data_IF_356732671992
#
_entry.id   IF_356732671992
#
_cell.length_a   1.000
_cell.length_b   1.000
_cell.length_c   1.000
_cell.angle_alpha   90.00
_cell.angle_beta   90.00
_cell.angle_gamma   90.00
#
_symmetry.space_group_name_H-M   'P 1'
#
loop_
_entity.id
_entity.type
_entity.pdbx_description
1 polymer ?
#
# COMPACT_ATOMS: atom_id res chain seq x y z
N UNK A 1 -25.31 -21.41 51.38
CA UNK A 1 -24.65 -20.38 51.04
C UNK A 1 -23.30 -20.12 50.26
N UNK A 2 -22.32 -20.76 50.70
CA UNK A 2 -21.00 -20.95 50.15
C UNK A 2 -20.58 -21.36 48.80
N UNK A 3 -21.07 -22.15 48.55
CA UNK A 3 -20.52 -22.72 46.85
C UNK A 3 -21.32 -21.38 45.97
N UNK A 4 -22.28 -20.75 46.28
CA UNK A 4 -22.54 -19.52 45.34
C UNK A 4 -21.50 -18.45 45.30
N UNK A 5 -20.75 -18.38 46.67
CA UNK A 5 -20.14 -17.02 46.25
C UNK A 5 -18.66 -17.23 45.84
N UNK A 6 -18.12 -18.79 45.82
CA UNK A 6 -17.33 -19.29 45.18
C UNK A 6 -17.55 -18.98 43.79
N UNK A 7 -18.45 -19.62 43.14
CA UNK A 7 -18.91 -19.39 41.80
C UNK A 7 -19.11 -18.05 41.08
N UNK A 8 -18.91 -16.84 42.00
CA UNK A 8 -19.21 -15.65 41.08
C UNK A 8 -17.95 -15.16 41.51
N UNK A 9 -17.04 -15.62 42.33
CA UNK A 9 -15.69 -15.49 42.76
C UNK A 9 -15.01 -15.86 40.90
N UNK A 10 -14.98 -17.03 41.10
CA UNK A 10 -14.48 -17.57 39.48
C UNK A 10 -15.19 -17.05 38.26
N UNK A 11 -16.13 -16.85 38.46
CA UNK A 11 -16.34 -15.88 36.90
C UNK A 11 -15.91 -13.88 36.96
N UNK A 12 -15.83 -13.73 37.98
CA UNK A 12 -15.61 -12.52 37.80
C UNK A 12 -13.73 -12.53 38.01
N UNK A 13 -13.11 -13.29 38.46
CA UNK A 13 -12.06 -13.65 37.91
C UNK A 13 -11.58 -14.02 36.73
N UNK A 14 -12.30 -14.90 36.26
CA UNK A 14 -12.55 -15.14 34.29
C UNK A 14 -12.56 -13.69 33.33
N UNK A 15 -13.40 -13.04 33.84
CA UNK A 15 -13.61 -11.97 33.21
C UNK A 15 -12.72 -10.57 33.35
N UNK A 16 -11.82 -10.80 34.55
CA UNK A 16 -10.98 -9.70 34.64
C UNK A 16 -9.71 -10.17 33.61
N UNK A 17 -9.43 -11.28 33.86
CA UNK A 17 -8.17 -12.20 32.84
C UNK A 17 -8.82 -11.55 31.67
N UNK A 18 -9.90 -11.65 31.16
CA UNK A 18 -10.68 -11.69 29.43
C UNK A 18 -10.07 -10.14 29.42
N UNK A 19 -10.69 -9.00 30.10
CA UNK A 19 -10.38 -8.20 29.87
C UNK A 19 -8.90 -7.52 29.79
N UNK A 20 -8.22 -8.25 30.99
CA UNK A 20 -6.93 -7.74 30.71
C UNK A 20 -5.70 -8.33 29.64
N UNK A 21 -6.73 -9.46 29.01
CA UNK A 21 -6.01 -9.96 27.93
C UNK A 21 -6.46 -9.30 26.73
N UNK A 22 -7.67 -8.52 26.51
CA UNK A 22 -8.14 -7.71 26.00
C UNK A 22 -7.69 -6.32 25.10
N UNK A 23 -6.88 -5.99 26.66
CA UNK A 23 -6.79 -4.65 27.31
C UNK A 23 -4.81 -4.70 26.29
N UNK A 24 -4.22 -5.98 26.31
CA UNK A 24 -3.14 -6.42 26.24
C UNK A 24 -2.96 -6.46 24.51
N UNK A 25 -3.95 -6.68 24.21
CA UNK A 25 -3.72 -6.60 22.79
C UNK A 25 -4.03 -5.65 22.21
N UNK A 26 -5.03 -5.31 22.39
CA UNK A 26 -5.67 -3.79 22.07
C UNK A 26 -4.02 -2.74 22.00
N UNK A 27 -3.46 -2.71 23.29
CA UNK A 27 -2.06 -2.15 23.43
C UNK A 27 -1.09 -2.63 22.91
N UNK A 28 -0.60 -3.78 22.12
CA UNK A 28 -0.09 -4.12 21.67
C UNK A 28 -0.16 -3.94 19.76
N UNK A 29 -1.64 -3.87 19.78
CA UNK A 29 -1.65 -3.24 18.18
C UNK A 29 -1.13 -1.50 18.49
N UNK A 30 -1.40 -1.10 19.30
CA UNK A 30 -1.65 0.48 19.26
C UNK A 30 -0.05 0.86 19.18
N UNK A 31 0.95 -0.44 19.91
CA UNK A 31 2.40 0.14 20.29
C UNK A 31 3.03 -0.76 18.46
N UNK A 32 2.12 -1.44 18.54
CA UNK A 32 2.56 -1.64 16.45
C UNK A 32 2.37 -1.27 15.94
N UNK A 33 1.52 -0.13 16.04
CA UNK A 33 1.17 0.99 14.92
C UNK A 33 2.05 2.14 15.18
N UNK A 34 1.61 3.07 16.43
CA UNK A 34 3.15 4.00 16.90
C UNK A 34 4.66 3.48 16.43
N UNK A 35 4.92 2.39 16.75
CA UNK A 35 6.76 2.10 16.06
C UNK A 35 6.64 1.78 14.09
N UNK A 36 5.96 2.27 13.88
CA UNK A 36 5.11 2.29 12.18
C UNK A 36 5.64 3.53 11.68
N UNK A 37 5.25 4.63 13.08
CA UNK A 37 5.58 5.91 12.33
C UNK A 37 6.35 6.65 11.95
N UNK A 38 7.45 6.20 11.89
CA UNK A 38 8.47 6.99 11.38
C UNK A 38 8.85 6.35 10.24
N UNK A 39 8.46 5.40 9.66
CA UNK A 39 8.39 4.65 8.36
C UNK A 39 7.40 4.82 7.64
N UNK A 40 6.07 5.24 8.12
CA UNK A 40 4.83 5.87 7.83
C UNK A 40 5.30 7.41 7.18
N UNK A 41 5.80 7.92 7.99
CA UNK A 41 6.19 9.39 8.08
C UNK A 41 7.37 9.64 7.15
N UNK A 42 8.12 8.25 6.35
CA UNK A 42 8.87 8.42 5.35
C UNK A 42 8.44 8.30 4.07
N UNK A 43 7.64 6.94 4.29
CA UNK A 43 6.68 6.82 2.94
C UNK A 43 5.49 8.07 2.61
N UNK A 44 4.96 8.66 3.45
CA UNK A 44 4.19 9.78 3.71
C UNK A 44 4.72 11.28 3.22
N UNK A 45 6.31 11.47 3.68
CA UNK A 45 6.55 12.19 3.01
C UNK A 45 7.73 12.70 1.34
N UNK A 46 8.07 11.30 1.15
CA UNK A 46 8.08 10.85 -0.64
C UNK A 46 6.86 11.29 -0.97
N UNK A 47 5.77 10.20 -0.85
CA UNK A 47 4.75 10.52 -1.51
C UNK A 47 3.79 12.33 -1.84
N UNK A 48 3.74 12.14 -0.71
CA UNK A 48 3.40 14.11 -0.36
C UNK A 48 4.23 15.14 -0.68
N UNK A 49 5.67 14.90 -0.71
CA UNK A 49 6.53 16.00 -1.26
C UNK A 49 6.09 15.50 -3.10
N UNK A 50 5.94 14.35 -3.65
CA UNK A 50 5.67 14.18 -4.75
C UNK A 50 4.29 14.70 -5.03
N UNK A 51 2.85 14.56 -4.23
CA UNK A 51 1.76 14.93 -4.46
C UNK A 51 2.12 16.39 -3.88
N UNK A 52 2.94 17.29 -3.17
CA UNK A 52 2.82 19.28 -3.19
C UNK A 52 3.10 19.28 -4.40
N UNK A 53 4.57 18.70 -5.17
CA UNK A 53 5.09 18.70 -6.42
C UNK A 53 3.98 18.45 -7.81
N UNK A 54 3.29 17.92 -7.31
CA UNK A 54 1.92 17.15 -8.58
C UNK A 54 1.16 18.64 -7.86
N UNK A 55 0.77 18.76 -7.20
CA UNK A 55 0.01 19.97 -6.52
C UNK A 55 0.29 21.99 -6.64
N UNK A 56 1.66 22.13 -6.71
CA UNK A 56 2.90 23.16 -6.70
C UNK A 56 2.78 23.18 -7.88
N UNK A 57 3.14 22.51 -9.11
CA UNK A 57 3.40 23.00 -10.35
C UNK A 57 2.64 22.91 -11.11
N UNK A 58 2.40 24.07 -12.20
CA UNK A 58 1.61 24.13 -13.08
C UNK A 58 1.80 23.26 -14.51
N UNK A 59 2.58 22.11 -13.97
CA UNK A 59 2.96 21.22 -15.22
C UNK A 59 2.00 19.90 -14.64
N UNK A 60 1.11 19.69 -14.55
CA UNK A 60 0.00 18.48 -14.52
C UNK A 60 -0.99 18.03 -15.37
N UNK A 61 -1.85 19.31 -15.81
CA UNK A 61 -3.30 19.08 -16.12
C UNK A 61 -3.50 19.72 -17.47
N UNK A 62 -2.77 20.79 -17.98
CA UNK A 62 -2.94 21.54 -18.70
C UNK A 62 -3.42 20.58 -20.67
N UNK A 63 -2.63 19.69 -20.40
CA UNK A 63 -3.54 18.95 -21.58
C UNK A 63 -3.79 17.27 -20.91
N UNK A 64 -5.44 17.90 -21.21
CA UNK A 64 -6.48 17.12 -21.26
C UNK A 64 -6.59 15.63 -22.34
N UNK A 65 -5.83 15.91 -23.01
CA UNK A 65 -6.49 15.42 -24.42
C UNK A 65 -5.25 13.84 -24.72
N UNK A 66 -4.91 13.38 -25.75
CA UNK A 66 -4.10 12.21 -25.97
C UNK A 66 -2.81 12.49 -26.13
N UNK A 67 -1.20 12.47 -25.63
CA UNK A 67 -0.19 12.55 -26.31
C UNK A 67 0.09 12.69 -27.77
N UNK A 68 -0.40 11.66 -28.72
CA UNK A 68 0.02 11.69 -29.65
C UNK A 68 -0.74 13.02 -30.84
N UNK A 69 -1.50 13.63 -29.94
CA UNK A 69 -2.33 14.72 -30.72
C UNK A 69 -1.04 16.22 -30.61
N UNK A 70 0.26 16.14 -29.37
CA UNK A 70 0.86 16.99 -28.78
C UNK A 70 1.63 17.22 -30.08
N UNK A 71 1.90 18.19 -30.42
CA UNK A 71 2.86 19.26 -31.26
C UNK A 71 4.27 18.66 -30.11
N UNK A 72 5.56 18.54 -30.59
CA UNK A 72 7.04 18.42 -30.22
C UNK A 72 7.31 19.07 -29.04
N UNK A 73 6.85 20.59 -29.61
CA UNK A 73 7.35 21.48 -28.29
C UNK A 73 6.25 21.43 -27.08
N UNK A 74 5.23 20.87 -27.57
CA UNK A 74 4.30 21.00 -26.08
C UNK A 74 4.38 19.56 -25.39
N UNK A 75 5.20 18.66 -25.94
CA UNK A 75 5.41 17.29 -25.43
C UNK A 75 5.85 16.79 -24.08
N UNK A 76 7.06 17.86 -23.50
CA UNK A 76 7.62 17.71 -21.94
C UNK A 76 6.80 18.46 -21.21
N UNK A 77 5.87 19.52 -21.22
CA UNK A 77 4.38 19.62 -20.71
C UNK A 77 3.57 18.63 -20.84
N UNK A 78 2.72 18.08 -21.76
CA UNK A 78 1.75 17.11 -21.69
C UNK A 78 2.07 16.15 -20.72
N UNK A 79 3.54 15.70 -20.65
CA UNK A 79 4.01 14.69 -20.24
C UNK A 79 3.61 14.72 -18.71
N UNK A 80 4.01 15.68 -18.11
CA UNK A 80 4.38 15.93 -16.88
C UNK A 80 3.47 15.28 -15.58
N UNK A 81 2.45 15.02 -16.22
CA UNK A 81 1.74 15.00 -14.95
C UNK A 81 1.90 13.13 -15.07
N UNK A 82 1.97 11.78 -16.05
CA UNK A 82 2.02 10.65 -15.82
C UNK A 82 3.62 10.41 -15.25
N UNK A 83 4.56 11.45 -15.86
CA UNK A 83 5.94 11.40 -15.49
C UNK A 83 5.90 11.47 -13.94
N UNK A 84 5.02 12.52 -13.41
CA UNK A 84 5.25 12.49 -11.92
C UNK A 84 4.58 11.45 -11.31
N UNK A 85 3.84 10.84 -11.56
CA UNK A 85 3.03 9.81 -11.19
C UNK A 85 3.89 8.44 -10.85
N UNK A 86 4.71 8.49 -12.16
CA UNK A 86 5.50 7.39 -12.55
C UNK A 86 6.70 7.58 -11.56
N UNK A 87 7.20 8.39 -11.14
CA UNK A 87 7.98 8.82 -10.42
C UNK A 87 7.99 8.47 -8.94
N UNK A 88 6.79 8.87 -8.81
CA UNK A 88 5.91 8.95 -7.42
C UNK A 88 5.72 7.23 -7.36
N UNK A 89 5.94 6.48 -7.94
CA UNK A 89 6.02 5.10 -8.26
C UNK A 89 7.01 4.11 -7.83
N UNK A 90 8.06 4.68 -8.55
CA UNK A 90 9.34 4.37 -8.62
C UNK A 90 10.00 5.21 -6.48
N UNK A 91 9.23 6.13 -6.33
CA UNK A 91 9.79 6.61 -4.71
C UNK A 91 9.53 5.41 -4.15
N UNK A 92 8.24 5.04 -3.82
CA UNK A 92 7.43 4.13 -2.95
C UNK A 92 7.94 2.85 -3.34
N UNK A 93 8.22 2.13 -4.51
CA UNK A 93 9.07 1.27 -4.98
C UNK A 93 10.48 1.06 -3.56
N UNK A 94 10.99 1.61 -4.06
CA UNK A 94 12.14 1.68 -3.11
C UNK A 94 11.96 1.81 -1.62
N UNK A 95 10.75 2.53 -1.45
CA UNK A 95 10.89 2.90 0.43
C UNK A 95 10.08 1.49 0.88
N UNK A 96 9.37 0.18 -0.16
CA UNK A 96 8.99 -0.61 0.18
C UNK A 96 10.49 -1.74 -0.04
N UNK A 97 11.53 -1.68 -0.91
CA UNK A 97 12.31 -2.47 -0.86
C UNK A 97 13.18 -2.45 0.28
N UNK A 98 13.07 -1.04 0.88
CA UNK A 98 14.02 -0.58 2.42
C UNK A 98 13.31 -0.78 3.33
N UNK A 99 11.77 -0.66 3.72
CA UNK A 99 11.19 -1.45 5.17
C UNK A 99 11.15 -2.90 4.34
N UNK A 100 11.42 -4.06 3.30
CA UNK A 100 11.47 -5.29 3.50
C UNK A 100 12.69 -5.45 4.17
N UNK A 101 13.92 -4.81 4.09
CA UNK A 101 14.99 -5.01 4.70
C UNK A 101 15.29 -4.96 5.87
N UNK A 102 14.94 -3.30 6.43
CA UNK A 102 14.74 -3.29 7.62
C UNK A 102 13.65 -3.82 8.75
N UNK A 103 12.58 -4.57 7.49
CA UNK A 103 11.85 -5.23 9.05
C UNK A 103 12.21 -6.51 9.01
N UNK A 104 13.13 -7.04 7.70
CA UNK A 104 13.88 -8.73 8.17
C UNK A 104 15.19 -8.45 9.36
N UNK A 105 15.07 -7.11 8.92
CA UNK A 105 16.65 -7.14 10.88
C UNK A 105 15.81 -6.54 12.10
N UNK A 106 14.96 -6.25 11.89
CA UNK A 106 13.81 -5.83 13.06
C UNK A 106 12.93 -7.46 13.41
N UNK A 107 12.42 -8.12 12.54
CA UNK A 107 12.36 -9.54 12.61
C UNK A 107 13.42 -10.67 13.42
N UNK A 108 15.10 -10.64 12.62
CA UNK A 108 15.62 -11.12 13.48
C UNK A 108 16.03 -10.69 15.07
N UNK A 109 15.95 -9.65 15.40
CA UNK A 109 16.05 -9.30 17.07
C UNK A 109 15.36 -10.23 17.58
N UNK A 110 13.99 -10.09 17.23
CA UNK A 110 12.71 -10.83 17.77
C UNK A 110 12.74 -12.07 17.49
N UNK A 111 13.18 -12.88 16.68
CA UNK A 111 13.29 -14.06 16.71
C UNK A 111 14.53 -14.51 17.18
N UNK A 112 15.88 -13.55 17.80
CA UNK A 112 16.87 -14.36 18.45
C UNK A 112 16.03 -13.75 19.90
N UNK A 113 15.66 -13.06 20.38
CA UNK A 113 14.87 -13.07 21.75
C UNK A 113 14.25 -14.18 21.90
N UNK A 114 13.25 -14.66 21.31
CA UNK A 114 12.37 -15.68 21.11
C UNK A 114 12.89 -16.97 21.46
N UNK A 115 14.23 -17.12 20.48
CA UNK A 115 14.88 -18.26 20.78
C UNK A 115 15.47 -18.29 21.79
N UNK A 116 16.08 -17.10 22.25
CA UNK A 116 16.72 -17.20 23.87
C UNK A 116 15.67 -17.73 24.97
N UNK A 117 14.63 -17.23 24.90
CA UNK A 117 13.77 -17.60 25.93
C UNK A 117 12.77 -19.17 25.98
N UNK A 118 12.60 -19.53 24.76
CA UNK A 118 12.60 -21.30 24.47
C UNK A 118 14.04 -21.75 24.55
N UNK A 119 14.85 -22.14 24.69
CA UNK A 119 16.11 -22.58 25.02
C UNK A 119 16.41 -23.13 22.82
N UNK A 120 15.98 -22.31 22.22
CA UNK A 120 16.23 -23.01 20.45
C UNK A 120 17.35 -22.26 20.24
N UNK A 121 16.94 -23.00 19.01
CA UNK A 121 19.21 -22.77 17.80
C UNK A 121 18.83 -21.10 17.38
N UNK A 122 19.85 -20.20 17.79
CA UNK A 122 19.74 -19.03 17.07
C UNK A 122 19.79 -18.42 15.29
N UNK A 123 18.22 -18.18 15.44
CA UNK A 123 18.10 -17.89 14.04
C UNK A 123 19.14 -17.13 13.28
N UNK A 124 19.01 -16.94 11.97
CA UNK A 124 19.97 -16.39 10.71
C UNK A 124 19.02 -15.55 10.45
N UNK A 125 19.68 -14.71 9.29
CA UNK A 125 18.62 -13.61 9.25
C UNK A 125 18.42 -14.12 7.93
N UNK A 126 18.94 -15.45 6.96
CA UNK A 126 18.44 -16.22 5.74
C UNK A 126 17.58 -16.45 6.36
N UNK A 127 17.12 -17.16 7.54
CA UNK A 127 15.70 -18.19 7.93
C UNK A 127 14.47 -16.86 8.03
N UNK A 128 15.15 -15.67 8.66
CA UNK A 128 13.53 -14.73 8.79
C UNK A 128 13.56 -14.16 7.41
N UNK A 129 14.38 -14.03 6.80
CA UNK A 129 14.32 -12.95 5.17
C UNK A 129 13.68 -14.26 3.89
N UNK A 130 14.13 -15.41 4.04
CA UNK A 130 13.40 -16.28 3.07
C UNK A 130 13.64 -17.80 3.78
N UNK A 131 13.46 -18.03 4.76
CA UNK A 131 12.84 -19.02 5.35
C UNK A 131 11.98 -19.52 6.05
N UNK A 132 11.63 -20.34 7.12
CA UNK A 132 10.07 -20.84 7.94
C UNK A 132 9.59 -19.57 8.60
N UNK A 133 11.12 -18.81 9.32
CA UNK A 133 10.98 -17.54 10.42
C UNK A 133 10.25 -16.45 9.61
N UNK A 134 10.19 -16.03 7.83
CA UNK A 134 9.40 -15.26 7.63
C UNK A 134 7.83 -14.94 7.89
N UNK A 135 7.51 -16.54 7.20
CA UNK A 135 5.93 -16.23 7.77
C UNK A 135 5.33 -15.39 9.39
N UNK A 136 6.33 -15.88 10.16
CA UNK A 136 6.14 -15.03 11.58
C UNK A 136 6.62 -13.69 12.00
N UNK A 137 7.86 -13.46 11.29
CA UNK A 137 8.69 -12.34 11.46
C UNK A 137 8.39 -11.13 10.81
N UNK A 138 8.56 -11.13 9.20
CA UNK A 138 8.33 -10.72 8.21
C UNK A 138 7.57 -10.89 7.32
N UNK A 139 6.68 -11.20 7.27
CA UNK A 139 5.09 -11.82 6.70
C UNK A 139 4.89 -10.44 6.11
N UNK A 140 4.17 -9.79 7.00
CA UNK A 140 4.15 -8.43 6.57
C UNK A 140 4.61 -7.57 5.21
N UNK A 141 6.02 -7.41 5.19
CA UNK A 141 6.64 -6.33 4.40
C UNK A 141 7.49 -7.18 3.80
N UNK A 142 7.23 -8.34 3.33
CA UNK A 142 7.16 -9.14 2.22
C UNK A 142 6.01 -8.87 1.21
N UNK A 143 4.99 -9.57 1.96
CA UNK A 143 3.88 -9.22 1.05
C UNK A 143 3.88 -8.02 0.97
N UNK A 144 4.21 -6.82 1.51
CA UNK A 144 3.88 -5.68 1.04
C UNK A 144 4.36 -4.86 -0.32
N UNK A 145 5.88 -5.39 -0.38
CA UNK A 145 6.54 -5.54 -1.42
C UNK A 145 6.46 -6.63 -2.60
N UNK A 146 5.84 -7.71 -2.42
CA UNK A 146 5.16 -8.66 -3.13
C UNK A 146 3.98 -7.89 -3.78
N UNK A 147 3.46 -7.74 -3.56
CA UNK A 147 1.48 -7.40 -4.19
C UNK A 147 2.31 -5.88 -4.42
N UNK A 148 3.22 -4.87 -4.74
CA UNK A 148 3.51 -3.89 -5.07
C UNK A 148 4.17 -4.35 -6.39
N UNK A 149 5.20 -5.53 -6.57
CA UNK A 149 6.00 -5.59 -7.88
C UNK A 149 4.88 -6.59 -8.49
N UNK A 150 3.98 -7.30 -7.91
CA UNK A 150 2.30 -7.77 -8.88
C UNK A 150 2.05 -6.59 -9.71
N UNK A 151 1.77 -5.85 -9.03
CA UNK A 151 1.26 -4.61 -10.02
C UNK A 151 1.55 -4.14 -10.81
N UNK A 152 2.88 -3.46 -10.13
CA UNK A 152 3.75 -2.69 -10.87
C UNK A 152 3.62 -2.53 -12.45
N UNK A 153 3.81 -3.87 -13.41
CA UNK A 153 4.53 -4.08 -14.87
C UNK A 153 2.36 -3.54 -15.34
N UNK A 154 1.23 -3.96 -14.53
CA UNK A 154 0.61 -3.58 -15.64
C UNK A 154 -0.03 -2.51 -15.02
N UNK A 155 0.45 -1.71 -14.02
CA UNK A 155 0.30 -0.44 -14.00
C UNK A 155 0.86 0.62 -14.99
N UNK A 156 2.42 0.44 -14.98
CA UNK A 156 3.12 1.26 -15.70
C UNK A 156 2.70 0.94 -16.87
N UNK A 157 2.44 0.02 -17.41
CA UNK A 157 2.12 -0.40 -18.94
C UNK A 157 1.02 0.00 -19.46
N UNK A 158 0.06 0.12 -18.45
CA UNK A 158 -1.47 0.93 -19.14
C UNK A 158 -1.58 1.95 -18.93
N UNK A 159 -0.92 2.36 -17.65
CA UNK A 159 -0.82 4.34 -17.32
C UNK A 159 -0.18 4.80 -18.75
N UNK A 160 0.67 4.62 -18.97
CA UNK A 160 1.30 4.98 -20.50
C UNK A 160 0.74 5.00 -21.61
N UNK A 161 0.02 3.78 -21.75
CA UNK A 161 -1.22 3.60 -23.12
C UNK A 161 -2.30 4.42 -22.93
N UNK A 162 -2.73 4.33 -21.79
CA UNK A 162 -3.61 5.61 -21.41
C UNK A 162 -3.76 6.99 -21.47
N UNK A 163 -2.18 7.31 -20.92
CA UNK A 163 -1.66 8.55 -21.24
C UNK A 163 -1.36 8.73 -22.96
N UNK A 164 -1.42 8.00 -23.91
CA UNK A 164 -0.67 8.04 -24.62
C UNK A 164 -1.80 8.14 -26.01
N UNK A 165 -2.83 7.42 -25.37
CA UNK A 165 -4.15 7.49 -26.38
C UNK A 165 -5.39 8.22 -26.22
N UNK A 166 -5.43 8.06 -24.86
CA UNK A 166 -6.71 8.96 -24.49
C UNK A 166 -6.43 9.96 -23.67
N UNK A 167 -6.04 10.34 -22.71
CA UNK A 167 -5.21 11.17 -21.40
C UNK A 167 -4.31 11.15 -20.55
N UNK A 168 -3.67 12.08 -20.72
CA UNK A 168 -2.26 12.43 -19.86
C UNK A 168 -2.34 13.01 -18.95
N UNK A 169 -3.26 13.82 -18.22
CA UNK A 169 -3.98 14.56 -17.27
C UNK A 169 -4.70 13.48 -16.73
N UNK A 170 -5.38 12.58 -16.86
CA UNK A 170 -6.63 11.34 -16.30
C UNK A 170 -4.93 10.31 -15.86
N UNK A 171 -4.19 9.88 -16.51
CA UNK A 171 -3.23 9.05 -16.06
C UNK A 171 -2.29 9.26 -15.21
N UNK A 172 -2.04 10.65 -15.09
CA UNK A 172 -1.57 10.88 -13.92
C UNK A 172 -2.31 11.50 -12.42
N UNK A 173 -3.19 11.80 -12.91
CA UNK A 173 -4.30 12.13 -11.50
C UNK A 173 -4.73 9.88 -10.95
N UNK A 174 -4.76 9.50 -11.72
CA UNK A 174 -5.57 8.08 -11.21
C UNK A 174 -3.62 7.54 -10.64
N UNK A 175 -2.94 7.46 -11.95
CA UNK A 175 -1.48 7.01 -11.05
C UNK A 175 -1.37 7.01 -10.25
N UNK A 176 -1.65 8.86 -9.05
CA UNK A 176 -1.50 9.23 -8.30
C UNK A 176 -2.92 8.44 -6.98
N UNK A 177 -3.40 8.50 -7.32
CA UNK A 177 -4.96 7.60 -6.95
C UNK A 177 -4.24 6.33 -6.48
N UNK A 178 -3.67 5.31 -7.47
CA UNK A 178 -2.93 4.05 -7.25
C UNK A 178 -1.68 4.20 -6.11
N UNK A 179 -1.17 5.51 -6.48
CA UNK A 179 0.22 5.17 -5.61
C UNK A 179 0.13 5.93 -3.84
N UNK A 180 -1.62 6.71 -3.81
CA UNK A 180 -2.03 6.57 -2.14
C UNK A 180 -2.75 5.67 -2.13
N UNK A 181 -3.37 4.28 -2.69
CA UNK A 181 -3.88 3.26 -2.46
C UNK A 181 -2.59 2.13 -1.66
N UNK A 182 -1.28 2.33 -2.59
CA UNK A 182 -0.33 1.66 -1.96
C UNK A 182 0.12 2.13 -1.08
N UNK A 183 0.42 3.07 -0.77
CA UNK A 183 0.37 3.73 0.74
C UNK A 183 -0.76 3.23 1.58
N UNK A 184 -1.11 2.76 1.69
CA UNK A 184 -2.16 2.52 2.81
C UNK A 184 -2.04 1.01 2.88
N UNK A 185 -1.30 0.19 2.17
CA UNK A 185 -1.57 -0.93 1.52
C UNK A 185 -0.90 -1.68 3.20
N UNK A 186 0.64 -1.43 3.86
CA UNK A 186 0.88 -2.06 5.22
C UNK A 186 0.06 -1.70 5.93
N UNK A 187 -0.61 -0.98 6.18
CA UNK A 187 -1.34 -0.35 7.41
C UNK A 187 -2.49 -1.15 7.40
N UNK A 188 -3.58 -1.50 6.49
CA UNK A 188 -4.80 -2.90 6.10
C UNK A 188 -4.17 -3.95 6.23
N UNK A 189 -2.72 -4.67 5.77
CA UNK A 189 -2.71 -5.62 5.48
C UNK A 189 -2.15 -6.18 7.28
N UNK A 190 -1.95 -5.47 8.08
CA UNK A 190 -2.28 -5.17 9.34
C UNK A 190 -3.08 -5.81 10.19
N UNK A 191 -4.36 -4.94 9.53
CA UNK A 191 -5.41 -5.53 9.92
C UNK A 191 -6.44 -6.58 9.10
N UNK A 192 -5.92 -7.17 7.99
CA UNK A 192 -6.29 -8.17 7.63
C UNK A 192 -8.06 -8.46 6.38
N UNK A 193 -7.82 -9.42 5.94
CA UNK A 193 -9.35 -9.53 5.22
C UNK A 193 -10.55 -8.71 6.05
N UNK A 194 -11.60 -8.01 5.68
CA UNK A 194 -11.60 -7.55 3.73
C UNK A 194 -10.41 -6.55 4.13
N UNK A 195 -10.49 -5.32 4.73
CA UNK A 195 -9.24 -4.33 4.92
C UNK A 195 -8.83 -4.40 3.78
N UNK A 196 -7.70 -4.99 3.75
CA UNK A 196 -6.87 -5.10 2.51
C UNK A 196 -7.39 -4.96 1.14
N UNK A 197 -8.41 -5.09 1.07
CA UNK A 197 -9.63 -4.81 -0.43
C UNK A 197 -9.19 -3.20 -0.91
N UNK A 198 -9.54 -2.32 0.45
CA UNK A 198 -9.46 -1.04 0.40
C UNK A 198 -8.18 -0.23 -0.32
N UNK A 199 -7.41 -1.15 -0.31
CA UNK A 199 -5.63 -0.86 -1.04
C UNK A 199 -6.13 -1.64 -2.26
N UNK A 200 -5.63 -2.93 -2.58
CA UNK A 200 -5.74 -3.51 -3.43
C UNK A 200 -7.05 -3.49 -4.84
N UNK A 201 -8.04 -3.16 -4.24
CA UNK A 201 -9.44 -3.37 -4.84
C UNK A 201 -9.27 -2.11 -5.85
N UNK A 202 -8.91 -0.89 -4.77
CA UNK A 202 -8.60 0.60 -5.86
C UNK A 202 -7.23 0.67 -7.03
N UNK A 203 -6.24 -0.47 -6.33
CA UNK A 203 -5.57 -0.39 -7.58
C UNK A 203 -5.70 -1.17 -8.74
N UNK A 204 -6.60 -2.07 -9.10
CA UNK A 204 -7.08 -3.17 -9.69
C UNK A 204 -8.05 -2.22 -10.49
N UNK A 205 -8.97 -1.49 -9.80
CA UNK A 205 -10.07 -0.64 -10.61
C UNK A 205 -9.11 0.00 -11.54
N UNK A 206 -8.00 0.74 -10.78
CA UNK A 206 -7.66 1.90 -11.63
C UNK A 206 -6.85 1.52 -12.92
N UNK A 207 -6.18 -0.03 -12.44
CA UNK A 207 -5.63 -0.61 -13.87
C UNK A 207 -6.73 -0.78 -15.10
N UNK A 208 -7.52 -1.41 -14.44
CA UNK A 208 -8.74 -2.03 -15.31
C UNK A 208 -9.48 -0.89 -15.95
N UNK A 209 -9.63 0.48 -15.23
CA UNK A 209 -9.97 1.78 -15.73
C UNK A 209 -9.11 2.30 -17.18
N UNK A 210 -7.97 1.76 -17.08
CA UNK A 210 -7.01 2.06 -18.49
C UNK A 210 -7.11 1.11 -19.24
N UNK A 211 -6.98 0.11 -18.92
CA UNK A 211 -7.28 -0.73 -19.70
C UNK A 211 -9.13 -0.59 -20.59
N UNK A 212 -9.64 -0.65 -20.44
CA UNK A 212 -11.38 -0.63 -20.29
C UNK A 212 -11.29 0.76 -21.33
N UNK A 213 -10.82 1.77 -20.82
CA UNK A 213 -10.86 2.91 -21.72
C UNK A 213 -10.10 3.30 -22.83
N UNK A 214 -9.06 2.64 -22.30
CA UNK A 214 -7.69 2.18 -23.69
C UNK A 214 -8.26 1.84 -24.63
N UNK A 215 -9.08 0.05 -25.18
CA UNK A 215 -9.62 -0.25 -25.25
C UNK A 215 -10.71 0.37 -26.85
N UNK A 216 -11.78 0.89 -25.61
CA UNK A 216 -13.25 1.96 -25.84
C UNK A 216 -12.11 2.84 -27.08
N UNK A 217 -11.46 3.17 -26.66
CA UNK A 217 -11.17 5.07 -27.44
C UNK A 217 -10.48 4.12 -28.68
N UNK A 218 -9.98 2.92 -28.84
CA UNK A 218 -8.78 2.56 -30.14
C UNK A 218 -10.36 1.29 -31.06
N UNK A 219 -10.97 0.95 -30.52
CA UNK A 219 -12.16 0.29 -31.19
C UNK A 219 -13.13 0.99 -31.30
N UNK A 220 -13.62 1.61 -30.67
CA UNK A 220 -14.91 2.90 -30.94
C UNK A 220 -16.17 2.13 -30.37
N UNK A 221 -15.78 0.86 -29.18
CA UNK A 221 -16.79 0.09 -28.91
C UNK A 221 -17.44 0.80 -27.35
N UNK A 222 -18.36 1.42 -27.26
CA UNK A 222 -18.46 1.60 -25.84
C UNK A 222 -18.57 1.30 -25.03
N UNK A 223 -17.82 0.90 -24.32
CA UNK A 223 -17.78 0.05 -22.73
C UNK A 223 -18.41 0.98 -21.38
N UNK A 224 -19.18 0.77 -20.68
CA UNK A 224 -19.90 1.38 -19.51
C UNK A 224 -18.77 1.26 -19.20
N UNK A 225 -17.78 2.19 -18.50
CA UNK A 225 -16.64 2.36 -17.65
C UNK A 225 -17.63 3.17 -16.44
N UNK A 226 -18.00 2.79 -15.43
CA UNK A 226 -18.29 3.74 -14.29
C UNK A 226 -17.13 4.48 -13.81
N UNK A 227 -17.53 5.97 -13.62
CA UNK A 227 -16.32 6.90 -13.04
C UNK A 227 -15.53 6.37 -12.25
N UNK A 228 -14.45 6.21 -12.33
CA UNK A 228 -13.19 6.28 -11.33
C UNK A 228 -13.11 6.58 -9.73
N UNK A 229 -13.60 8.04 -10.18
CA UNK A 229 -13.94 8.73 -9.21
C UNK A 229 -16.12 9.50 -9.37
N UNK A 230 -16.52 8.87 -8.36
CA UNK A 230 -17.87 9.38 -8.01
C UNK A 230 -18.31 10.48 -7.67
N UNK A 231 -16.53 11.31 -6.74
CA UNK A 231 -17.11 12.38 -6.58
C UNK A 231 -16.05 13.60 -7.08
N UNK A 232 -15.68 13.54 -8.18
CA UNK A 232 -15.61 14.48 -9.21
C UNK A 232 -16.31 15.36 -10.54
N UNK A 233 -17.25 13.89 -10.45
CA UNK A 233 -18.51 14.94 -11.53
C UNK A 233 -19.36 15.69 -10.53
#
# INVERSE_FOLDING_TARGET
>A
AGAGAAAAGAAAAAAAAAAAAAAAKRRDVTMGILSQIPQLAAVGCFAATGGLLYLATDLGFDHEGPLYLVEPEGMPKAMGAPVLATFGVFCLYYTYLFQQSAGAMSGLKRAKADAKKNDQPKPSLGSVKYGKLQARYNLKWTRTAGNYMEQLPPLLTTLWIHAYLVSAAEAGLLGWVWVASRVIYPVVFSVGFPMILLSTGVGYTVIGYFILRSISVVTGIDIPIPSPLPLLS
#
